data_IF_360755055673
#
_entry.id   IF_360755055673
#
_cell.length_a   1.000
_cell.length_b   1.000
_cell.length_c   1.000
_cell.angle_alpha   90.00
_cell.angle_beta   90.00
_cell.angle_gamma   90.00
#
_symmetry.space_group_name_H-M   'P 1'
#
loop_
_entity.id
_entity.type
_entity.pdbx_description
1 polymer ?
#
# COMPACT_ATOMS: atom_id res chain seq x y z
N UNK A 1 -17.21 1.65 -18.09
CA UNK A 1 -17.78 2.08 -16.81
C UNK A 1 -16.33 2.24 -16.29
N UNK A 2 -16.17 2.86 -15.48
CA UNK A 2 -15.00 3.17 -14.35
C UNK A 2 -15.69 2.39 -13.17
N UNK A 3 -13.94 1.85 -12.98
CA UNK A 3 -14.39 1.37 -11.58
C UNK A 3 -13.22 2.53 -10.55
N UNK A 4 -13.29 2.31 -9.63
CA UNK A 4 -12.38 3.18 -8.35
C UNK A 4 -11.91 1.85 -7.30
N UNK A 5 -10.60 2.15 -7.22
CA UNK A 5 -9.99 1.23 -5.97
C UNK A 5 -9.26 1.64 -5.51
N UNK A 6 -8.49 0.74 -4.58
CA UNK A 6 -7.13 0.53 -3.81
C UNK A 6 -6.87 -0.58 -4.24
N UNK A 7 -4.97 -0.80 -4.71
CA UNK A 7 -4.25 -1.63 -4.89
C UNK A 7 -3.33 -2.05 -3.68
N UNK A 8 -3.48 -2.82 -2.74
CA UNK A 8 -2.53 -3.09 -1.45
C UNK A 8 -1.21 -3.49 -1.68
N UNK A 9 -0.37 -2.78 -1.53
CA UNK A 9 0.91 -3.94 -1.61
C UNK A 9 2.05 -2.72 -0.04
N UNK A 10 2.72 -3.68 -0.91
CA UNK A 10 3.79 -4.06 0.74
C UNK A 10 4.57 -4.90 1.24
N UNK A 11 5.58 -4.92 2.05
CA UNK A 11 6.22 -6.12 2.23
C UNK A 11 5.87 -6.95 3.07
N UNK A 12 5.95 -8.20 3.30
CA UNK A 12 5.29 -9.49 3.89
C UNK A 12 5.20 -9.05 5.23
N UNK A 13 4.18 -9.61 5.97
CA UNK A 13 3.72 -8.76 7.47
C UNK A 13 3.43 -7.05 7.85
N UNK A 14 3.62 -6.13 6.59
CA UNK A 14 3.21 -5.12 6.84
C UNK A 14 2.01 -5.23 6.72
N UNK A 15 0.79 -6.00 7.32
CA UNK A 15 -0.58 -5.57 7.75
C UNK A 15 -1.45 -5.51 6.70
N UNK A 16 -1.20 -6.07 5.14
CA UNK A 16 -2.01 -5.57 3.94
C UNK A 16 -3.30 -6.49 3.92
N UNK A 17 -3.58 -7.30 4.49
CA UNK A 17 -4.55 -8.12 4.36
C UNK A 17 -5.57 -7.82 5.67
N UNK A 18 -4.83 -7.76 6.91
CA UNK A 18 -5.73 -6.28 8.28
C UNK A 18 -5.88 -5.53 7.94
N UNK A 19 -5.12 -4.40 6.86
CA UNK A 19 -5.99 -3.35 6.11
C UNK A 19 -6.86 -3.25 5.13
N UNK A 20 -6.76 -4.64 4.32
CA UNK A 20 -8.29 -5.09 3.41
C UNK A 20 -9.34 -5.06 4.50
N UNK A 21 -8.90 -5.82 5.18
CA UNK A 21 -10.28 -6.60 6.38
C UNK A 21 -10.81 -5.09 7.00
N UNK A 22 -10.25 -4.02 7.69
CA UNK A 22 -10.97 -2.83 8.55
C UNK A 22 -11.50 -2.32 7.28
N UNK A 23 -10.57 -1.87 5.84
CA UNK A 23 -10.89 -1.05 4.70
C UNK A 23 -12.65 -1.76 4.23
N UNK A 24 -13.04 -3.15 4.53
CA UNK A 24 -14.25 -3.71 3.72
C UNK A 24 -14.86 -3.39 4.86
N UNK A 25 -14.67 -3.82 6.12
CA UNK A 25 -15.83 -3.58 7.40
C UNK A 25 -15.97 -1.61 7.26
N UNK A 26 -15.41 -0.51 7.33
CA UNK A 26 -15.32 0.70 7.31
C UNK A 26 -16.60 1.07 5.94
N UNK A 27 -16.31 0.49 4.94
CA UNK A 27 -17.06 0.81 3.22
C UNK A 27 -18.07 0.06 3.54
N UNK A 28 -18.35 -1.07 4.21
CA UNK A 28 -20.00 -1.56 4.42
C UNK A 28 -20.55 -0.44 5.53
N UNK A 29 -19.69 -0.11 6.16
CA UNK A 29 -20.83 0.63 7.64
C UNK A 29 -20.91 1.88 6.78
N UNK A 30 -20.00 2.53 5.62
CA UNK A 30 -20.35 3.68 5.13
C UNK A 30 -21.36 3.36 4.07
N UNK A 31 -22.04 2.19 4.06
CA UNK A 31 -22.94 1.44 2.93
C UNK A 31 -22.63 2.00 1.56
N UNK A 32 -21.16 1.87 1.23
CA UNK A 32 -20.14 2.28 0.14
C UNK A 32 -20.10 0.55 -0.82
N UNK A 33 -20.81 0.03 -1.87
CA UNK A 33 -20.91 -0.89 -2.46
C UNK A 33 -19.21 -0.94 -2.77
N UNK A 34 -18.76 -2.23 -2.24
CA UNK A 34 -17.26 -3.03 -2.80
C UNK A 34 -17.16 -4.39 -3.31
N UNK A 35 -15.84 -4.48 -3.75
CA UNK A 35 -15.48 -5.80 -3.92
C UNK A 35 -13.91 -5.98 -3.25
N UNK A 36 -13.75 -6.89 -2.36
CA UNK A 36 -12.22 -7.27 -2.54
C UNK A 36 -11.62 -8.85 -3.05
N UNK A 37 -10.28 -8.39 -3.98
CA UNK A 37 -10.07 -9.32 -4.63
C UNK A 37 -8.79 -9.60 -4.10
N UNK A 38 -8.25 -11.01 -3.93
CA UNK A 38 -7.24 -11.58 -3.26
C UNK A 38 -6.86 -11.96 -4.68
N UNK A 39 -5.02 -11.25 -5.03
CA UNK A 39 -4.57 -11.70 -5.75
C UNK A 39 -2.78 -12.43 -5.42
N UNK A 40 -2.78 -12.49 -3.73
CA UNK A 40 -1.96 -13.28 -3.28
C UNK A 40 -1.96 -14.46 -3.34
N UNK A 41 -1.67 -15.49 -4.14
CA UNK A 41 -1.34 -16.86 -3.65
C UNK A 41 -1.40 -17.54 -2.61
N UNK A 42 -0.20 -16.54 -2.10
CA UNK A 42 0.83 -17.55 -0.48
C UNK A 42 0.13 -17.15 0.30
N UNK A 43 -1.31 -16.51 0.31
CA UNK A 43 -1.90 -15.89 1.78
C UNK A 43 -2.86 -17.27 2.05
N UNK A 44 -2.40 -17.93 3.08
CA UNK A 44 -3.94 -19.25 3.56
C UNK A 44 -4.39 -18.84 4.08
N UNK A 45 -4.41 -17.76 4.93
CA UNK A 45 -5.27 -17.39 5.93
C UNK A 45 -5.85 -16.31 5.74
N UNK A 46 -6.75 -15.85 5.42
CA UNK A 46 -7.32 -14.65 5.08
C UNK A 46 -8.52 -14.22 6.10
N UNK A 47 -8.17 -12.47 6.58
CA UNK A 47 -8.73 -12.57 7.52
C UNK A 47 -10.42 -11.60 7.31
N UNK A 48 -10.61 -12.13 5.53
CA UNK A 48 -11.80 -11.20 5.29
C UNK A 48 -11.89 -12.50 3.85
N UNK A 49 -13.42 -12.07 3.68
CA UNK A 49 -14.08 -12.91 2.39
C UNK A 49 -13.51 -12.02 1.49
N UNK A 50 -12.83 -13.11 0.46
CA UNK A 50 -12.56 -12.54 -0.89
C UNK A 50 -14.00 -12.52 -1.65
N UNK A 51 -14.38 -11.64 -2.52
CA UNK A 51 -15.18 -11.74 -3.12
C UNK A 51 -14.57 -12.51 -4.80
N UNK A 52 -13.62 -12.05 -4.90
CA UNK A 52 -12.64 -12.53 -6.08
C UNK A 52 -11.38 -13.12 -5.38
N UNK A 53 -10.95 -14.44 -5.37
CA UNK A 53 -9.64 -15.18 -5.21
C UNK A 53 -8.55 -15.89 -5.92
N UNK A 54 -7.66 -15.28 -6.48
CA UNK A 54 -7.00 -16.21 -7.48
C UNK A 54 -6.28 -17.29 -7.10
N UNK A 55 -6.63 -17.55 -5.91
CA UNK A 55 -6.32 -19.26 -5.58
C UNK A 55 -7.81 -20.19 -5.94
N UNK A 56 -8.84 -19.88 -6.44
CA UNK A 56 -10.02 -20.50 -7.04
C UNK A 56 -9.18 -20.83 -8.36
N UNK A 57 -8.44 -19.82 -9.45
CA UNK A 57 -8.01 -20.26 -10.13
C UNK A 57 -6.73 -20.95 -10.63
N UNK A 58 -5.71 -21.22 -9.62
CA UNK A 58 -4.85 -21.20 -9.87
C UNK A 58 -4.69 -22.11 -8.73
N UNK A 59 -4.67 -23.38 -9.06
CA UNK A 59 -4.14 -24.05 -7.85
C UNK A 59 -2.54 -24.74 -8.32
N UNK A 60 -2.09 -24.65 -7.41
CA UNK A 60 -0.33 -24.93 -7.30
C UNK A 60 -0.35 -25.73 -8.05
N UNK A 61 -1.07 -26.68 -7.95
CA UNK A 61 -0.59 -28.49 -8.76
C UNK A 61 -0.75 -28.25 -10.32
N UNK A 62 -2.03 -27.18 -10.98
CA UNK A 62 -2.16 -26.94 -12.07
C UNK A 62 -1.39 -26.01 -12.42
N UNK A 63 -0.87 -25.01 -12.05
CA UNK A 63 0.74 -24.13 -12.47
C UNK A 63 1.66 -25.25 -13.22
N UNK A 64 1.56 -26.18 -12.41
CA UNK A 64 3.21 -26.76 -13.14
C UNK A 64 2.73 -27.78 -14.56
N UNK A 65 0.57 -27.45 -14.72
CA UNK A 65 0.59 -28.55 -15.83
C UNK A 65 -0.22 -27.62 -17.24
N UNK A 66 -0.54 -26.30 -16.97
CA UNK A 66 -1.68 -25.33 -17.40
C UNK A 66 -0.85 -24.16 -17.22
N UNK A 67 0.33 -23.50 -18.15
CA UNK A 67 0.83 -22.39 -18.21
C UNK A 67 0.20 -22.21 -19.67
N UNK A 68 -1.29 -21.59 -19.55
CA UNK A 68 -2.26 -21.30 -20.99
C UNK A 68 -3.38 -20.31 -20.27
N UNK A 69 -3.64 -20.11 -19.02
CA UNK A 69 -5.02 -19.36 -18.37
C UNK A 69 -4.21 -17.92 -17.82
N UNK A 70 -4.31 -17.23 -18.82
CA UNK A 70 -3.85 -15.36 -18.22
C UNK A 70 -4.90 -15.50 -17.03
N UNK A 71 -4.81 -13.72 -16.49
CA UNK A 71 -6.03 -13.62 -15.24
C UNK A 71 -7.19 -13.00 -16.17
N UNK A 72 -7.57 -13.07 -17.39
CA UNK A 72 -8.43 -12.64 -18.10
C UNK A 72 -9.68 -13.31 -18.13
N UNK A 73 -9.83 -15.06 -17.29
CA UNK A 73 -11.02 -15.03 -16.28
C UNK A 73 -11.63 -14.81 -15.22
N UNK A 74 -10.45 -14.60 -14.30
CA UNK A 74 -11.15 -14.11 -12.92
C UNK A 74 -11.72 -12.19 -13.24
N UNK A 75 -11.31 -11.96 -14.47
CA UNK A 75 -11.56 -10.92 -14.58
C UNK A 75 -12.99 -10.14 -15.28
N UNK A 76 -13.07 -11.05 -16.26
CA UNK A 76 -14.39 -11.42 -16.84
C UNK A 76 -15.52 -11.61 -15.69
N UNK A 77 -15.94 -11.98 -14.51
CA UNK A 77 -16.49 -11.91 -13.49
C UNK A 77 -16.72 -10.59 -13.08
N UNK A 78 -15.78 -9.39 -12.71
CA UNK A 78 -16.12 -8.20 -12.65
C UNK A 78 -16.93 -7.73 -13.04
N UNK A 79 -17.12 -7.81 -14.37
CA UNK A 79 -18.17 -6.94 -15.13
C UNK A 79 -19.36 -7.61 -14.96
N UNK A 80 -20.21 -8.08 -14.16
CA UNK A 80 -21.02 -8.67 -13.62
C UNK A 80 -21.28 -7.22 -12.58
N UNK A 81 -20.68 -7.13 -11.72
CA UNK A 81 -20.28 -5.84 -10.84
C UNK A 81 -20.44 -4.56 -11.04
N UNK A 82 -21.55 -3.98 -11.31
CA UNK A 82 -20.97 -2.52 -11.62
C UNK A 82 -20.90 -1.36 -10.57
N UNK A 83 -20.17 -0.50 -10.59
CA UNK A 83 -20.46 0.55 -9.71
C UNK A 83 -19.91 0.02 -8.29
N UNK A 84 -18.74 -0.43 -8.30
CA UNK A 84 -18.43 -1.01 -6.85
C UNK A 84 -17.05 -0.90 -6.73
N UNK A 85 -16.24 -0.45 -5.32
CA UNK A 85 -15.26 -0.15 -5.26
C UNK A 85 -14.38 -0.84 -4.90
N UNK A 86 -13.25 -1.08 -5.49
CA UNK A 86 -12.24 -2.13 -5.60
C UNK A 86 -11.17 -2.36 -4.69
N UNK A 87 -11.21 -3.06 -4.03
CA UNK A 87 -10.31 -2.89 -2.98
C UNK A 87 -8.93 -4.94 -3.09
N UNK A 88 -8.23 -4.38 -3.53
CA UNK A 88 -6.94 -5.24 -3.95
C UNK A 88 -5.78 -5.93 -3.65
N UNK A 89 -6.27 -7.14 -2.94
CA UNK A 89 -4.87 -7.55 -1.69
C UNK A 89 -3.54 -7.98 -2.99
N UNK A 90 -2.64 -7.61 -2.67
CA UNK A 90 -1.69 -7.95 -3.47
C UNK A 90 -0.45 -8.57 -2.91
N UNK A 91 0.39 -9.70 -3.91
CA UNK A 91 1.53 -10.63 -3.29
C UNK A 91 2.50 -9.77 -2.10
N UNK A 92 2.56 -9.98 -1.09
CA UNK A 92 3.71 -9.69 0.13
C UNK A 92 5.40 -9.08 -0.79
N UNK A 93 5.39 -9.86 -1.84
CA UNK A 93 6.91 -10.27 -1.89
C UNK A 93 7.42 -8.73 -2.72
N UNK A 94 8.09 -7.80 -2.34
CA UNK A 94 8.59 -6.33 -3.09
C UNK A 94 9.46 -6.34 -4.28
N UNK A 95 10.36 -7.78 -4.72
CA UNK A 95 11.19 -8.21 -6.42
C UNK A 95 9.73 -7.86 -7.06
N UNK A 96 8.75 -8.39 -6.85
CA UNK A 96 7.93 -8.29 -7.73
C UNK A 96 7.50 -6.87 -8.42
N UNK A 97 7.63 -6.08 -7.77
CA UNK A 97 7.66 -4.39 -7.59
C UNK A 97 8.43 -4.00 -8.19
N UNK A 98 9.74 -4.23 -7.95
CA UNK A 98 11.29 -3.89 -8.14
C UNK A 98 11.99 -4.81 -9.31
N UNK A 99 11.95 -5.34 -9.70
CA UNK A 99 12.80 -6.37 -10.22
C UNK A 99 11.86 -6.79 -11.68
N UNK A 100 10.43 -6.99 -11.95
CA UNK A 100 9.60 -7.88 -12.24
C UNK A 100 8.58 -7.00 -12.95
N UNK A 101 8.45 -7.34 -14.41
CA UNK A 101 7.77 -6.24 -14.74
C UNK A 101 5.89 -6.77 -14.37
N UNK A 102 5.93 -7.75 -14.37
CA UNK A 102 4.83 -8.50 -13.99
C UNK A 102 3.60 -7.62 -13.81
N UNK A 103 3.83 -7.38 -12.21
CA UNK A 103 2.50 -6.41 -11.59
C UNK A 103 2.84 -4.99 -11.92
N UNK A 104 3.69 -4.55 -12.80
CA UNK A 104 3.53 -3.23 -13.57
C UNK A 104 2.61 -3.61 -15.13
N UNK A 105 2.58 -4.79 -15.61
CA UNK A 105 1.42 -4.88 -16.56
C UNK A 105 0.51 -5.21 -16.45
N UNK A 106 -0.02 -5.72 -15.03
CA UNK A 106 -1.28 -6.10 -14.63
C UNK A 106 -1.65 -4.32 -14.16
N UNK A 107 -1.37 -3.63 -14.01
CA UNK A 107 -1.66 -2.22 -13.38
C UNK A 107 -1.88 -1.55 -14.73
N UNK A 108 -0.83 -1.94 -15.77
CA UNK A 108 -1.26 -1.01 -16.91
C UNK A 108 -2.50 -1.58 -17.52
N UNK A 109 -3.02 -2.56 -17.50
CA UNK A 109 -3.47 -3.48 -18.02
C UNK A 109 -5.02 -3.27 -17.45
N UNK A 110 -5.42 -2.77 -15.97
CA UNK A 110 -6.28 -2.00 -15.50
C UNK A 110 -6.32 -0.73 -15.52
N UNK A 111 -5.49 0.01 -15.96
CA UNK A 111 -6.21 1.03 -16.70
C UNK A 111 -6.19 1.53 -18.15
N UNK A 112 -5.73 0.06 -18.74
CA UNK A 112 -6.49 0.37 -20.23
C UNK A 112 -8.28 0.01 -20.14
N UNK A 113 -8.50 -0.67 -18.86
CA UNK A 113 -9.88 -0.87 -18.67
C UNK A 113 -10.41 0.20 -18.35
N UNK A 114 -10.10 1.23 -18.08
CA UNK A 114 -10.20 2.41 -17.35
C UNK A 114 -10.64 2.50 -15.67
N UNK A 115 -9.99 1.39 -14.87
CA UNK A 115 -9.73 1.59 -13.61
C UNK A 115 -9.08 2.16 -13.18
N UNK A 116 -9.35 3.20 -12.71
CA UNK A 116 -8.99 4.64 -11.74
C UNK A 116 -8.20 3.89 -9.77
N UNK A 117 -6.85 3.73 -10.10
CA UNK A 117 -6.78 2.77 -9.11
C UNK A 117 -5.57 3.48 -8.30
N UNK A 118 -5.21 3.96 -6.78
CA UNK A 118 -4.41 4.13 -6.60
C UNK A 118 -3.57 2.97 -5.90
N UNK A 119 -2.12 3.06 -5.61
CA UNK A 119 -1.43 2.15 -4.41
C UNK A 119 -1.47 2.67 -2.98
N UNK A 120 -1.49 2.02 -2.42
CA UNK A 120 -2.02 2.01 -0.75
C UNK A 120 -0.40 1.20 -0.61
N UNK A 121 1.16 2.03 -0.46
CA UNK A 121 2.23 0.99 -0.10
C UNK A 121 2.02 1.05 1.26
N UNK A 122 2.02 -0.66 1.78
CA UNK A 122 2.22 -0.27 3.57
C UNK A 122 3.45 -0.37 4.06
N UNK A 123 4.08 0.22 5.16
CA UNK A 123 5.17 -0.36 5.56
C UNK A 123 5.00 -0.35 7.29
N UNK A 124 5.71 -1.36 8.20
CA UNK A 124 6.03 -1.76 9.13
C UNK A 124 6.73 -0.40 9.63
N UNK A 125 5.83 0.07 10.32
CA UNK A 125 6.38 1.15 12.01
C UNK A 125 7.51 0.94 12.67
N UNK A 126 7.94 -0.34 12.72
CA UNK A 126 8.88 -0.66 13.32
C UNK A 126 10.10 -0.85 13.34
N UNK A 127 10.31 -0.66 11.34
CA UNK A 127 11.36 0.09 10.56
C UNK A 127 11.73 1.34 10.91
N UNK A 128 11.25 2.49 11.76
CA UNK A 128 11.34 3.45 11.92
C UNK A 128 11.81 3.39 13.28
N UNK A 129 12.52 2.90 14.22
CA UNK A 129 13.74 2.96 15.01
C UNK A 129 14.69 3.06 14.79
N UNK A 130 15.28 2.42 13.57
CA UNK A 130 16.82 2.61 12.93
C UNK A 130 16.74 3.52 11.58
N UNK A 131 16.98 4.39 11.75
CA UNK A 131 17.76 5.03 11.06
C UNK A 131 17.94 5.00 9.52
N UNK A 132 18.80 3.72 9.48
CA UNK A 132 18.95 2.92 7.96
C UNK A 132 18.40 2.02 7.66
N UNK A 133 17.19 1.87 8.57
CA UNK A 133 16.02 1.25 7.99
C UNK A 133 15.34 1.76 7.35
N UNK A 134 15.12 2.99 8.11
CA UNK A 134 13.99 4.20 7.61
C UNK A 134 14.21 4.69 6.07
N UNK A 135 15.24 4.71 5.96
CA UNK A 135 15.95 5.54 4.74
C UNK A 135 15.19 4.41 3.41
N UNK A 136 16.09 3.24 4.13
CA UNK A 136 15.88 1.75 2.80
C UNK A 136 14.17 1.49 2.61
N UNK A 137 13.24 2.14 3.28
CA UNK A 137 11.35 1.89 3.59
C UNK A 137 11.30 3.03 2.57
N UNK A 138 12.08 4.26 2.86
CA UNK A 138 11.66 5.30 1.79
C UNK A 138 12.40 4.97 0.38
N UNK A 139 13.36 4.35 0.19
CA UNK A 139 14.26 4.27 -0.92
C UNK A 139 13.15 3.35 -1.52
N UNK A 140 12.61 1.83 -0.78
CA UNK A 140 11.37 1.05 -1.62
C UNK A 140 10.63 1.95 -2.04
N UNK A 141 9.46 2.38 -0.96
CA UNK A 141 8.51 3.47 -1.70
C UNK A 141 9.06 4.14 -2.89
N UNK A 142 9.77 4.81 -3.07
CA UNK A 142 10.55 5.78 -3.82
C UNK A 142 10.41 4.88 -4.85
N UNK A 143 11.06 4.02 -5.21
CA UNK A 143 11.45 2.92 -6.10
C UNK A 143 10.36 2.04 -6.73
N UNK A 144 9.39 1.48 -6.27
CA UNK A 144 7.86 1.19 -6.02
C UNK A 144 6.72 1.90 -7.37
N UNK A 145 7.20 3.35 -6.83
CA UNK A 145 6.57 4.39 -7.27
C UNK A 145 6.83 5.06 -8.34
N UNK A 146 7.88 4.66 -8.72
CA UNK A 146 8.79 4.60 -10.54
C UNK A 146 8.43 4.15 -11.38
N UNK A 147 8.08 2.66 -10.39
CA UNK A 147 7.86 1.09 -11.55
C UNK A 147 6.68 1.36 -11.54
N UNK A 148 5.56 1.44 -10.87
CA UNK A 148 4.41 1.09 -11.35
C UNK A 148 3.49 2.17 -11.78
N UNK A 149 4.16 3.40 -11.59
CA UNK A 149 3.97 4.56 -12.60
C UNK A 149 1.72 5.05 -12.01
N UNK A 150 1.51 4.26 -11.41
CA UNK A 150 0.12 4.97 -10.75
C UNK A 150 0.06 5.54 -9.58
N UNK A 151 -1.02 6.92 -9.27
CA UNK A 151 -0.81 7.47 -8.20
C UNK A 151 -0.47 6.46 -6.94
N UNK A 152 0.57 7.34 -5.80
CA UNK A 152 0.67 5.96 -4.90
C UNK A 152 0.85 7.15 -3.24
N UNK A 153 -0.28 6.18 -2.48
CA UNK A 153 -0.28 6.13 -0.59
C UNK A 153 0.83 5.74 -0.13
N UNK A 154 1.78 5.98 0.68
CA UNK A 154 2.61 5.70 1.55
C UNK A 154 2.27 5.76 2.85
N UNK A 155 2.15 4.46 3.56
CA UNK A 155 1.66 4.29 4.84
C UNK A 155 2.45 3.52 5.83
N UNK A 156 2.65 4.20 6.57
CA UNK A 156 3.54 3.59 8.07
C UNK A 156 2.29 2.68 9.53
N UNK A 157 1.97 1.29 9.00
CA UNK A 157 1.31 0.57 9.81
C UNK A 157 1.66 0.20 10.68
N UNK A 158 0.74 -0.38 11.82
CA UNK A 158 1.25 -0.63 13.15
C UNK A 158 1.76 0.42 14.15
N UNK A 159 1.10 1.86 13.83
CA UNK A 159 1.29 2.56 14.50
C UNK A 159 1.44 2.44 15.86
N UNK A 160 0.40 2.10 16.58
CA UNK A 160 -0.22 1.42 17.78
C UNK A 160 0.98 0.44 18.82
N UNK A 161 1.55 -0.35 17.70
CA UNK A 161 2.70 -1.18 18.20
C UNK A 161 4.55 -0.33 18.67
N UNK A 162 4.10 1.01 18.55
CA UNK A 162 5.57 1.78 18.68
C UNK A 162 5.62 2.11 20.04
N UNK A 163 6.49 1.97 20.43
CA UNK A 163 7.32 2.03 21.66
C UNK A 163 7.03 4.11 22.20
N UNK A 164 6.31 4.09 23.29
CA UNK A 164 6.78 5.68 23.54
C UNK A 164 8.29 6.30 23.38
N UNK A 165 9.40 5.41 23.77
CA UNK A 165 10.97 5.69 23.64
C UNK A 165 11.01 5.76 22.02
N UNK A 166 10.40 5.94 21.40
CA UNK A 166 11.03 6.47 19.89
C UNK A 166 11.99 8.04 19.51
N UNK A 167 12.94 7.51 19.38
CA UNK A 167 13.88 9.18 19.28
C UNK A 167 13.41 9.95 18.48
N UNK A 168 12.33 10.17 17.27
CA UNK A 168 11.84 10.98 16.70
C UNK A 168 10.05 10.92 17.11
N UNK A 169 9.56 12.27 16.79
CA UNK A 169 8.30 12.54 17.21
C UNK A 169 7.66 12.00 15.50
N UNK A 170 6.51 11.52 15.71
CA UNK A 170 5.72 11.04 14.33
C UNK A 170 5.53 11.67 13.59
N UNK A 171 5.36 12.93 13.57
CA UNK A 171 4.70 13.69 12.79
C UNK A 171 6.38 14.18 11.87
N UNK A 172 7.74 13.56 12.41
CA UNK A 172 8.65 13.69 11.40
C UNK A 172 8.26 12.61 10.15
N UNK A 173 7.76 11.67 10.47
CA UNK A 173 7.71 10.79 9.50
C UNK A 173 6.77 11.06 7.95
N UNK A 174 5.71 11.66 8.78
CA UNK A 174 4.39 12.57 7.90
C UNK A 174 5.05 13.46 7.21
N UNK A 175 5.92 14.49 7.23
CA UNK A 175 6.34 15.88 6.85
C UNK A 175 8.26 15.23 6.28
N UNK A 176 8.82 14.10 6.59
CA UNK A 176 9.84 13.85 5.83
C UNK A 176 11.27 15.50 6.04
N UNK A 177 10.84 16.35 6.69
CA UNK A 177 11.37 17.64 6.78
C UNK A 177 13.11 17.35 6.58
N UNK A 178 13.69 16.80 6.85
CA UNK A 178 15.23 17.02 6.71
C UNK A 178 16.07 15.34 7.32
N UNK A 179 15.92 14.82 5.72
CA UNK A 179 17.28 13.49 6.09
C UNK A 179 18.22 13.63 6.64
N UNK A 180 18.64 14.48 6.36
CA UNK A 180 19.88 14.73 6.87
C UNK A 180 20.41 15.17 8.66
N UNK A 181 19.32 14.89 9.29
CA UNK A 181 19.08 14.59 10.88
C UNK A 181 19.96 12.74 11.06
N UNK A 182 18.85 12.30 9.77
CA UNK A 182 19.08 10.36 9.78
C UNK A 182 20.28 10.38 9.65
N UNK A 183 21.20 11.25 8.62
CA UNK A 183 22.58 10.38 8.56
C UNK A 183 23.60 10.65 9.78
N UNK A 184 23.41 11.77 10.38
CA UNK A 184 23.96 12.23 11.35
C UNK A 184 23.32 11.31 12.36
N UNK A 185 22.56 10.76 12.47
CA UNK A 185 22.69 9.59 13.38
C UNK A 185 22.86 8.38 12.80
N UNK A 186 23.43 8.01 11.79
CA UNK A 186 23.85 6.94 11.40
C UNK A 186 25.43 6.88 11.63
N UNK A 187 25.96 8.22 11.10
CA UNK A 187 27.51 8.75 11.31
C UNK A 187 27.63 8.31 13.09
N UNK A 188 26.85 8.28 14.10
CA UNK A 188 27.37 7.69 15.28
C UNK A 188 27.41 6.58 15.42
N UNK A 189 26.79 5.81 14.93
CA UNK A 189 27.21 4.01 14.54
C UNK A 189 28.50 3.77 13.71
N UNK A 190 29.21 3.08 14.62
CA UNK A 190 31.01 2.97 14.18
C UNK A 190 31.18 2.19 12.65
N UNK A 191 30.14 0.93 12.74
CA UNK A 191 29.91 0.01 11.29
C UNK A 191 29.64 1.29 10.21
N UNK A 192 28.56 2.16 10.68
CA UNK A 192 28.03 2.96 8.88
C UNK A 192 28.56 4.13 8.68
N UNK A 193 29.54 4.47 9.60
CA UNK A 193 30.01 6.00 9.27
C UNK A 193 31.30 5.85 8.31
N UNK A 194 31.70 4.66 8.10
CA UNK A 194 32.29 4.55 6.31
C UNK A 194 31.34 4.65 5.32
N UNK A 195 30.08 4.36 5.67
CA UNK A 195 29.17 4.95 4.37
C UNK A 195 28.51 6.18 4.24
N UNK A 196 29.31 6.99 5.28
CA UNK A 196 28.40 8.72 4.85
C UNK A 196 28.35 8.97 3.99
N UNK A 197 29.28 9.46 2.94
CA UNK A 197 29.19 9.44 1.64
C UNK A 197 27.72 8.95 0.83
N UNK A 198 27.90 7.73 0.80
CA UNK A 198 26.71 6.97 0.19
C UNK A 198 25.42 7.45 0.91
N UNK A 199 25.32 7.46 2.05
CA UNK A 199 24.00 8.06 2.89
C UNK A 199 23.22 9.01 2.80
N UNK A 200 24.67 9.97 2.83
CA UNK A 200 24.09 11.56 2.03
C UNK A 200 24.06 11.75 0.55
N UNK A 201 24.61 10.57 -0.10
CA UNK A 201 23.90 10.44 -1.72
C UNK A 201 22.43 9.95 -1.60
N UNK A 202 22.28 9.25 -0.82
CA UNK A 202 21.15 8.34 -1.04
C UNK A 202 19.81 9.68 -0.26
N UNK A 203 19.98 10.08 0.61
CA UNK A 203 19.24 10.74 1.05
C UNK A 203 19.07 12.59 0.34
N UNK A 204 20.14 12.71 -0.60
CA UNK A 204 19.86 13.90 -1.38
C UNK A 204 19.18 13.20 -2.74
N UNK A 205 18.69 12.41 -3.33
CA UNK A 205 18.26 11.68 -4.34
C UNK A 205 16.84 11.76 -3.84
N UNK A 206 16.27 10.98 -2.43
CA UNK A 206 15.06 11.32 -1.92
C UNK A 206 14.56 12.60 -1.78
N UNK A 207 15.59 13.59 -1.20
CA UNK A 207 15.13 15.02 -0.96
C UNK A 207 14.92 15.78 -2.45
N UNK A 208 15.39 15.17 -3.65
CA UNK A 208 15.66 15.96 -5.00
C UNK A 208 14.13 15.15 -5.49
N UNK A 209 13.68 14.11 -5.04
CA UNK A 209 12.53 14.09 -5.75
C UNK A 209 11.28 14.17 -4.71
N UNK A 210 11.33 14.41 -3.77
CA UNK A 210 10.38 15.24 -2.97
C UNK A 210 9.14 14.32 -2.92
N UNK A 211 8.54 13.13 -3.04
CA UNK A 211 7.49 12.64 -3.50
C UNK A 211 6.88 11.55 -2.44
N UNK A 212 7.88 11.71 -1.49
CA UNK A 212 7.49 10.70 -0.45
C UNK A 212 7.65 10.65 1.09
N UNK A 213 5.95 10.46 1.44
CA UNK A 213 5.55 11.22 2.73
C UNK A 213 4.67 9.80 3.02
N UNK A 214 4.79 9.89 4.42
CA UNK A 214 4.19 8.47 4.88
C UNK A 214 3.00 9.18 5.69
N UNK A 215 1.33 8.53 5.20
CA UNK A 215 0.26 8.63 6.69
C UNK A 215 0.31 7.52 7.53
N UNK A 216 0.33 7.66 8.94
CA UNK A 216 -0.38 6.93 10.02
C UNK A 216 -0.98 6.22 10.30
N UNK A 217 -1.29 4.76 10.46
CA UNK A 217 -2.34 4.05 10.25
C UNK A 217 -1.75 3.13 11.14
N UNK A 218 -3.21 3.15 12.11
CA UNK A 218 -3.50 1.96 13.11
C UNK A 218 -4.92 1.72 12.71
N UNK A 219 -5.15 0.12 11.97
CA UNK A 219 -6.22 -0.23 11.55
C UNK A 219 -7.48 -0.33 12.68
N UNK A 220 -6.96 -0.34 13.91
CA UNK A 220 -8.03 -0.15 14.92
C UNK A 220 -8.41 1.47 14.98
N UNK A 221 -7.95 2.66 14.67
CA UNK A 221 -8.43 3.40 14.73
C UNK A 221 -9.57 3.59 13.46
N UNK A 222 -10.86 3.78 14.03
CA UNK A 222 -11.75 4.46 12.65
C UNK A 222 -11.23 6.33 11.92
N UNK A 223 -11.04 6.66 12.79
CA UNK A 223 -10.37 8.18 12.37
C UNK A 223 -9.32 8.12 11.24
N UNK A 224 -7.74 7.22 11.60
CA UNK A 224 -7.31 7.27 11.13
C UNK A 224 -7.45 6.24 9.72
N UNK A 225 -8.01 5.54 9.46
CA UNK A 225 -8.64 4.80 8.61
C UNK A 225 -9.75 5.62 7.44
N UNK A 226 -10.88 6.49 8.29
CA UNK A 226 -11.50 7.34 7.40
C UNK A 226 -10.43 8.06 6.49
N UNK A 227 -9.25 8.74 7.30
CA UNK A 227 -8.70 9.84 6.38
C UNK A 227 -7.91 9.21 5.36
N UNK A 228 -7.04 7.81 5.93
CA UNK A 228 -6.79 7.24 4.69
C UNK A 228 -7.60 6.74 3.39
N UNK A 229 -8.48 6.26 3.95
CA UNK A 229 -9.83 6.29 2.56
C UNK A 229 -10.07 7.84 1.87
N UNK A 230 -9.91 8.81 2.45
CA UNK A 230 -10.30 10.12 1.47
C UNK A 230 -9.15 10.68 0.77
N UNK A 231 -7.70 10.24 1.41
CA UNK A 231 -6.85 10.38 0.80
C UNK A 231 -6.19 9.61 -0.29
N UNK A 232 -6.53 8.11 -0.12
CA UNK A 232 -6.55 7.51 -1.17
C UNK A 232 -7.68 7.60 -2.77
N UNK A 233 -9.15 8.04 -2.17
CA UNK A 233 -9.90 8.69 -2.91
C UNK A 233 -9.70 9.80 -3.63
N UNK A 234 -9.42 10.71 -3.02
CA UNK A 234 -8.49 11.78 -3.72
C UNK A 234 -7.21 11.40 -5.01
N UNK A 235 -6.34 10.36 -4.84
CA UNK A 235 -5.66 9.90 -5.26
C UNK A 235 -6.17 9.43 -6.72
N UNK A 236 -6.76 8.31 -6.57
CA UNK A 236 -7.98 7.76 -7.62
C UNK A 236 -8.50 8.36 -8.23
N UNK A 237 -8.99 10.05 -7.85
CA UNK A 237 -9.85 10.43 -8.42
C UNK A 237 -11.29 10.22 -8.29
N UNK A 238 -11.65 9.28 -7.25
CA UNK A 238 -12.83 9.56 -6.77
C UNK A 238 -13.68 10.43 -6.44
N UNK A 239 -14.04 11.47 -6.84
CA UNK A 239 -14.92 12.70 -5.79
C UNK A 239 -15.94 12.36 -5.21
N UNK A 240 -15.71 12.58 -4.36
CA UNK A 240 -16.93 12.52 -3.28
C UNK A 240 -17.84 13.74 -2.82
N UNK A 241 -18.56 14.08 -4.54
CA UNK A 241 -19.33 15.12 -4.06
C UNK A 241 -20.42 15.13 -3.16
N UNK A 242 -20.71 13.68 -2.88
CA UNK A 242 -21.93 13.38 -1.94
C UNK A 242 -21.55 12.72 -0.73
N UNK A 243 -19.95 12.58 -0.53
CA UNK A 243 -19.59 12.40 0.74
C UNK A 243 -19.68 13.20 2.12
N UNK A 244 -20.32 13.94 2.21
CA UNK A 244 -20.44 15.11 3.26
C UNK A 244 -20.76 14.24 4.28
N UNK A 245 -21.31 13.01 4.73
CA UNK A 245 -21.19 12.44 5.95
C UNK A 245 -20.51 11.40 6.28
N UNK A 246 -19.61 10.90 5.45
CA UNK A 246 -19.00 9.45 6.27
C UNK A 246 -18.66 9.51 7.71
N UNK A 247 -18.04 10.61 7.72
CA UNK A 247 -17.83 11.03 9.14
C UNK A 247 -19.00 10.64 10.08
N UNK A 248 -19.96 11.08 10.03
CA UNK A 248 -21.17 10.97 11.14
C UNK A 248 -21.65 9.70 10.95
N UNK A 249 -21.29 8.95 9.91
CA UNK A 249 -21.93 7.37 8.98
C UNK A 249 -20.99 6.35 10.24
N UNK A 250 -19.71 6.60 10.26
CA UNK A 250 -18.67 5.94 10.55
C UNK A 250 -18.22 5.66 11.80
N UNK A 251 -18.08 7.14 12.52
CA UNK A 251 -17.38 7.26 14.11
C UNK A 251 -18.74 7.46 15.28
N UNK A 252 -20.05 7.13 14.67
CA UNK A 252 -21.11 6.92 15.41
C UNK A 252 -21.49 4.88 15.22
#
# INVERSE_FOLDING_TARGET
MVYYGQIVIGAPGAGKSTYCAGLMELLRRAKRPSLCINLDPANDLLPFQADIDIRELVKVEDVMEKLSLGPNGALHRLKQFPDRYLVIDMPGQLELYNSDRSISEIITTFGKWQWRLCAVHLSDSLYESDPGKFISVVLCALSIMVNLEVAQVNVLSKVDLLSPDIPYNLEFFEQLPDLKQLVRLLDDHPALAKYKKMNEGLCNVIEDYNLVNFELLDVNSKEKMLNLLKIADTANGFNIADATDLRNIVLK
#
